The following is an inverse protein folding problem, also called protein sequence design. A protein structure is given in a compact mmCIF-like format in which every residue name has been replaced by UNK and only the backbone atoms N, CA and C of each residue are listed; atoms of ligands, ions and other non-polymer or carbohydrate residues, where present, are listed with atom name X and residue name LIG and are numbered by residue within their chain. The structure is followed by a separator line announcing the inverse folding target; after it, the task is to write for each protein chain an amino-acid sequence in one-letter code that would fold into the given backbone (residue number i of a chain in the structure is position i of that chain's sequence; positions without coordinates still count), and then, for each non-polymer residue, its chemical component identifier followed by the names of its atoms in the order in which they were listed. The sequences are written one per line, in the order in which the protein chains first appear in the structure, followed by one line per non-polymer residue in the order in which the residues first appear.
data_IF_369600245942
#
_entry.id   IF_369600245942
#
_cell.length_a   1.000
_cell.length_b   1.000
_cell.length_c   1.000
_cell.angle_alpha   90.00
_cell.angle_beta   90.00
_cell.angle_gamma   90.00
#
_symmetry.space_group_name_H-M   'P 1'
#
loop_
_entity.id
_entity.type
_entity.pdbx_description
1 polymer ?
#
# COMPACT_ATOMS: atom_id res chain seq x y z
N UNK A 1 63.20 -23.64 28.67
CA UNK A 1 62.68 -22.36 27.75
C UNK A 1 61.84 -22.82 26.13
N UNK A 2 62.45 -23.57 25.47
CA UNK A 2 61.36 -24.28 24.42
C UNK A 2 59.92 -25.10 24.57
N UNK A 3 59.65 -25.76 25.97
CA UNK A 3 58.38 -25.92 26.24
C UNK A 3 57.35 -24.93 26.60
N UNK A 4 58.08 -23.87 27.26
CA UNK A 4 56.77 -23.00 27.96
C UNK A 4 56.70 -22.19 26.44
N UNK A 5 57.44 -22.19 25.43
CA UNK A 5 57.05 -21.21 24.12
C UNK A 5 56.13 -21.93 23.57
N UNK A 6 56.16 -23.06 23.47
CA UNK A 6 55.25 -24.10 22.81
C UNK A 6 54.22 -23.99 23.07
N UNK A 7 53.83 -24.02 24.36
CA UNK A 7 52.47 -24.03 25.33
C UNK A 7 51.68 -22.96 24.96
N UNK A 8 52.82 -21.78 25.37
CA UNK A 8 51.80 -20.42 25.11
C UNK A 8 51.53 -19.93 23.38
N UNK A 9 52.67 -20.33 22.17
CA UNK A 9 51.73 -20.39 21.58
C UNK A 9 50.59 -21.10 20.83
N UNK A 10 50.71 -22.55 21.81
CA UNK A 10 48.65 -23.10 21.67
C UNK A 10 48.11 -22.48 22.47
N UNK A 11 48.45 -21.44 23.50
CA UNK A 11 47.33 -20.58 24.01
C UNK A 11 46.54 -19.49 23.53
N UNK A 12 47.81 -18.93 22.61
CA UNK A 12 47.68 -17.63 21.73
C UNK A 12 46.78 -18.23 20.43
N UNK A 13 46.86 -19.28 20.31
CA UNK A 13 46.31 -19.87 19.04
C UNK A 13 44.42 -20.07 18.99
N UNK A 14 44.53 -20.40 20.36
CA UNK A 14 43.00 -21.00 20.78
C UNK A 14 41.64 -19.80 20.62
N UNK A 15 42.18 -18.19 20.67
CA UNK A 15 41.11 -17.07 20.85
C UNK A 15 41.18 -16.78 19.57
N UNK A 16 40.71 -16.94 18.41
CA UNK A 16 40.12 -16.80 17.35
C UNK A 16 38.89 -16.93 17.42
N UNK A 17 38.06 -16.70 17.32
CA UNK A 17 36.57 -16.62 17.02
C UNK A 17 36.03 -16.50 16.11
N UNK A 18 36.19 -17.95 15.49
CA UNK A 18 35.43 -17.74 13.59
C UNK A 18 34.08 -17.91 13.89
N UNK A 19 33.32 -17.22 13.37
CA UNK A 19 32.13 -16.33 13.00
C UNK A 19 31.33 -17.41 12.27
N UNK A 20 30.49 -18.46 12.12
CA UNK A 20 29.66 -19.24 11.03
C UNK A 20 29.14 -18.45 10.18
N UNK A 21 29.59 -17.07 9.20
CA UNK A 21 28.74 -16.67 8.26
C UNK A 21 28.76 -16.79 7.28
N UNK A 22 27.17 -16.93 6.63
CA UNK A 22 27.71 -17.43 4.96
C UNK A 22 27.28 -16.03 4.37
N UNK A 23 28.66 -15.36 3.62
CA UNK A 23 28.86 -14.91 3.23
C UNK A 23 28.98 -15.01 1.26
N UNK A 24 28.16 -14.46 0.33
CA UNK A 24 28.24 -14.66 -0.80
C UNK A 24 28.92 -13.12 -1.94
N UNK A 25 29.67 -13.64 -2.49
CA UNK A 25 30.52 -12.68 -3.23
C UNK A 25 30.77 -11.12 -2.55
N UNK A 26 30.86 -11.51 -0.83
CA UNK A 26 31.61 -10.89 0.16
C UNK A 26 32.84 -11.25 0.76
N UNK A 27 33.68 -10.90 1.54
CA UNK A 27 34.61 -12.17 2.71
C UNK A 27 34.38 -10.94 3.87
N UNK A 28 33.58 -10.04 3.87
CA UNK A 28 33.43 -9.69 4.93
C UNK A 28 31.91 -9.11 5.07
N UNK A 29 31.32 -10.38 5.31
CA UNK A 29 30.12 -10.33 5.78
C UNK A 29 29.44 -8.89 6.79
N UNK A 30 28.08 -8.67 6.89
CA UNK A 30 28.42 -7.54 7.76
C UNK A 30 27.84 -8.36 9.33
N UNK A 31 28.21 -7.84 10.33
CA UNK A 31 28.37 -8.07 11.43
C UNK A 31 26.91 -8.78 12.10
N UNK A 32 26.17 -7.99 11.27
CA UNK A 32 24.72 -8.56 11.79
C UNK A 32 23.78 -10.00 11.47
N UNK A 33 24.84 -10.11 10.29
CA UNK A 33 23.85 -11.18 9.18
C UNK A 33 24.57 -12.22 9.31
N UNK A 34 23.65 -13.19 9.12
CA UNK A 34 24.00 -14.72 9.04
C UNK A 34 24.06 -15.16 7.63
N UNK A 35 23.61 -14.35 6.71
CA UNK A 35 23.76 -14.44 5.79
C UNK A 35 23.58 -13.07 4.98
N UNK A 36 25.08 -12.63 3.91
CA UNK A 36 25.44 -11.65 3.64
C UNK A 36 25.54 -12.11 2.19
N UNK A 37 24.95 -10.90 1.21
CA UNK A 37 24.68 -10.87 -0.25
C UNK A 37 25.01 -9.75 -1.02
N UNK A 38 26.65 -9.85 -1.53
CA UNK A 38 26.58 -9.09 -2.26
C UNK A 38 26.49 -9.05 -3.78
N UNK A 39 25.86 -8.01 -4.06
CA UNK A 39 25.99 -8.02 -5.94
C UNK A 39 25.47 -6.77 -6.45
N UNK A 40 25.99 -5.98 -7.41
CA UNK A 40 25.30 -4.94 -8.13
C UNK A 40 24.58 -5.12 -9.45
N UNK A 41 24.70 -6.23 -9.81
CA UNK A 41 23.37 -6.69 -10.89
C UNK A 41 22.48 -7.76 -10.96
N UNK A 42 22.37 -9.14 -10.14
CA UNK A 42 21.52 -9.74 -9.42
C UNK A 42 21.32 -9.97 -8.48
N UNK A 43 20.23 -10.22 -7.99
CA UNK A 43 19.69 -10.65 -6.59
C UNK A 43 19.09 -12.09 -6.35
N UNK A 44 18.37 -11.88 -5.15
CA UNK A 44 18.18 -13.28 -4.38
C UNK A 44 16.66 -13.50 -4.54
N UNK A 45 16.67 -14.89 -5.50
CA UNK A 45 15.33 -15.57 -5.72
C UNK A 45 15.19 -16.52 -4.48
N UNK A 46 14.11 -15.69 -3.42
CA UNK A 46 13.60 -16.61 -2.51
C UNK A 46 12.44 -17.53 -3.07
N UNK A 47 12.06 -18.92 -2.33
CA UNK A 47 11.10 -19.79 -2.66
C UNK A 47 10.12 -18.98 -3.21
N UNK A 48 9.58 -19.81 -4.47
CA UNK A 48 8.62 -19.16 -5.38
C UNK A 48 7.58 -20.28 -5.60
N UNK A 49 6.41 -20.23 -5.01
CA UNK A 49 5.20 -21.06 -5.17
C UNK A 49 3.80 -20.40 -5.80
N UNK A 50 2.88 -20.91 -5.81
CA UNK A 50 1.41 -20.26 -5.82
C UNK A 50 0.89 -20.18 -4.91
N UNK A 51 -0.20 -19.58 -4.11
CA UNK A 51 -0.73 -18.93 -2.89
C UNK A 51 -1.80 -20.27 -2.33
N UNK A 52 -1.89 -21.33 -3.25
CA UNK A 52 -2.57 -22.90 -2.99
C UNK A 52 -1.77 -23.62 -2.57
N UNK A 53 -0.09 -23.68 -3.18
CA UNK A 53 1.14 -24.37 -2.54
C UNK A 53 1.49 -23.63 -1.10
N UNK A 54 1.61 -22.41 -1.03
CA UNK A 54 2.04 -21.33 -0.25
C UNK A 54 1.29 -21.65 1.29
N UNK A 55 0.10 -22.26 1.01
CA UNK A 55 -1.24 -22.26 2.23
C UNK A 55 -0.96 -23.87 2.88
N UNK A 56 -0.32 -24.43 1.39
CA UNK A 56 -0.25 -25.89 2.11
C UNK A 56 1.46 -26.25 2.77
N UNK A 57 1.80 -25.45 2.90
CA UNK A 57 3.26 -25.59 3.64
C UNK A 57 2.95 -25.50 5.03
N UNK A 58 3.76 -27.00 5.61
CA UNK A 58 3.03 -27.90 7.19
C UNK A 58 4.33 -26.70 8.00
N UNK A 59 3.28 -26.07 8.96
CA UNK A 59 4.15 -26.03 10.39
C UNK A 59 5.53 -24.52 9.99
N UNK A 60 4.54 -23.74 8.85
CA UNK A 60 5.55 -22.50 8.28
C UNK A 60 6.51 -21.58 9.63
N UNK A 61 7.62 -21.69 9.45
CA UNK A 61 8.01 -21.10 10.54
C UNK A 61 7.62 -19.72 10.56
N UNK A 62 7.59 -18.92 11.99
CA UNK A 62 6.67 -17.75 12.11
C UNK A 62 7.96 -16.84 11.47
N UNK A 63 8.08 -15.76 10.45
CA UNK A 63 9.04 -14.68 9.35
C UNK A 63 9.36 -15.69 8.40
N UNK A 64 8.84 -16.73 7.90
CA UNK A 64 9.00 -17.18 6.62
C UNK A 64 8.61 -16.53 5.63
N UNK A 65 9.46 -16.52 4.34
CA UNK A 65 9.73 -15.49 3.80
C UNK A 65 9.31 -16.16 2.34
N UNK A 66 8.11 -16.11 1.48
CA UNK A 66 8.32 -16.99 0.18
C UNK A 66 7.44 -15.46 -1.07
N UNK A 67 8.36 -15.68 -2.27
CA UNK A 67 7.25 -15.19 -2.97
C UNK A 67 6.34 -15.72 -3.82
N UNK A 68 4.67 -15.67 -3.97
CA UNK A 68 3.49 -15.83 -4.17
C UNK A 68 3.64 -15.70 -5.49
N UNK A 69 3.45 -16.33 -6.45
CA UNK A 69 3.45 -16.40 -7.48
C UNK A 69 1.81 -15.70 -8.26
N UNK A 70 0.92 -16.39 -7.57
CA UNK A 70 -0.39 -15.53 -7.72
C UNK A 70 -0.39 -14.60 -7.54
N UNK A 71 -0.33 -14.22 -6.43
CA UNK A 71 -0.10 -12.80 -5.75
C UNK A 71 0.20 -11.94 -6.11
N UNK A 72 1.32 -12.35 -6.64
CA UNK A 72 3.24 -11.49 -7.33
C UNK A 72 3.42 -10.87 -6.42
N UNK A 73 3.72 -11.08 -4.89
CA UNK A 73 4.30 -10.56 -3.92
C UNK A 73 5.08 -11.22 -2.92
N UNK A 74 5.96 -10.78 -2.31
CA UNK A 74 6.89 -11.38 -1.23
C UNK A 74 5.76 -11.49 -0.15
N UNK A 75 5.56 -12.71 0.48
CA UNK A 75 4.56 -12.94 1.66
C UNK A 75 5.23 -13.70 2.50
N UNK A 76 4.87 -13.20 3.87
CA UNK A 76 5.67 -13.50 5.31
C UNK A 76 4.51 -14.07 6.11
N UNK A 77 4.86 -15.16 6.85
CA UNK A 77 4.31 -15.86 7.76
C UNK A 77 4.64 -14.62 8.83
N UNK A 78 3.37 -13.52 9.39
CA UNK A 78 3.15 -13.07 10.44
C UNK A 78 2.50 -14.00 11.44
N UNK A 79 1.94 -15.02 11.43
CA UNK A 79 1.52 -16.18 12.50
C UNK A 79 2.30 -16.83 13.17
N UNK A 80 1.75 -17.52 13.70
CA UNK A 80 2.89 -18.97 14.68
C UNK A 80 2.63 -20.08 13.49
N UNK A 81 3.57 -21.28 13.83
CA UNK A 81 3.51 -22.56 12.96
C UNK A 81 2.24 -22.60 13.37
N UNK A 82 1.66 -23.10 14.00
CA UNK A 82 0.21 -24.00 14.19
C UNK A 82 -0.82 -22.69 13.88
N UNK A 83 -0.61 -21.30 13.83
CA UNK A 83 -2.08 -20.93 13.12
C UNK A 83 -1.12 -19.89 12.06
N UNK A 84 -0.81 -19.93 10.51
CA UNK A 84 -0.41 -19.00 9.65
C UNK A 84 -1.14 -17.85 9.73
N UNK A 85 -0.26 -17.12 9.50
CA UNK A 85 -0.99 -15.57 8.84
C UNK A 85 0.27 -15.22 7.76
N UNK A 86 -0.86 -15.39 6.90
CA UNK A 86 0.61 -14.72 5.45
C UNK A 86 0.24 -13.56 5.17
N UNK A 87 0.94 -12.38 5.01
CA UNK A 87 0.80 -10.97 4.65
C UNK A 87 1.88 -10.84 3.38
N UNK A 88 1.21 -10.39 2.60
CA UNK A 88 2.29 -9.46 1.33
C UNK A 88 2.70 -8.33 1.71
N UNK A 89 4.03 -8.59 1.61
CA UNK A 89 4.80 -6.96 1.68
C UNK A 89 5.18 -6.47 0.69
N UNK A 90 3.80 -5.97 0.82
CA UNK A 90 3.74 -4.95 -0.59
C UNK A 90 3.06 -3.49 0.05
N UNK A 91 3.95 -2.24 -0.27
CA UNK A 91 3.36 -0.53 -0.11
C UNK A 91 2.15 -1.08 -0.09
N UNK A 92 1.37 -1.78 -1.49
CA UNK A 92 0.17 -1.38 -1.75
C UNK A 92 -0.83 -1.95 -0.68
N UNK A 93 -0.73 -2.82 -0.12
CA UNK A 93 -1.70 -3.48 1.06
C UNK A 93 -1.84 -2.95 2.19
N UNK A 94 -1.15 -2.12 2.94
CA UNK A 94 -1.43 -1.14 4.04
C UNK A 94 -2.11 0.11 4.06
N UNK A 95 -2.52 0.29 2.70
CA UNK A 95 -3.27 1.76 2.78
C UNK A 95 -4.98 1.68 2.04
N UNK A 96 -5.74 1.00 2.88
CA UNK A 96 -7.00 1.85 2.26
C UNK A 96 -7.25 3.16 1.69
N UNK A 97 -7.03 3.09 0.63
CA UNK A 97 -6.38 4.65 0.37
C UNK A 97 -7.76 5.31 -0.27
N UNK A 98 -8.34 5.64 1.00
CA UNK A 98 -9.48 7.13 0.42
C UNK A 98 -8.74 8.03 0.78
N UNK A 99 -9.71 8.85 -0.13
CA UNK A 99 -10.13 9.99 0.77
C UNK A 99 -11.48 10.84 0.22
N UNK A 100 -12.18 11.79 0.96
CA UNK A 100 -12.84 12.21 0.80
C UNK A 100 -13.18 13.77 -0.81
N UNK A 101 -14.08 13.08 -1.30
CA UNK A 101 -14.18 14.36 -2.47
C UNK A 101 -14.20 15.85 -2.19
N UNK A 102 -12.97 16.67 -3.21
CA UNK A 102 -13.25 17.90 -2.27
C UNK A 102 -14.62 18.48 -2.59
N UNK A 103 -14.87 19.53 -1.72
CA UNK A 103 -16.44 20.31 -1.57
C UNK A 103 -16.28 21.01 -3.09
N UNK A 104 -17.69 20.77 -3.53
CA UNK A 104 -18.29 21.50 -4.35
C UNK A 104 -19.63 21.92 -4.16
N UNK A 105 -19.89 23.15 -4.94
CA UNK A 105 -21.16 23.36 -5.51
C UNK A 105 -22.24 22.76 -6.26
N UNK A 106 -23.14 22.10 -5.58
CA UNK A 106 -24.16 21.43 -6.85
C UNK A 106 -25.72 22.92 -6.51
N UNK A 107 -26.15 22.74 -8.00
CA UNK A 107 -27.29 23.54 -8.00
C UNK A 107 -28.34 23.00 -7.38
N UNK A 108 -29.04 22.94 -6.31
CA UNK A 108 -30.71 22.53 -6.39
C UNK A 108 -31.73 23.51 -5.97
N UNK A 109 -31.43 24.81 -6.60
CA UNK A 109 -32.97 25.74 -6.75
C UNK A 109 -33.54 25.42 -7.31
N UNK A 110 -33.42 24.52 -8.51
CA UNK A 110 -34.78 23.55 -9.48
C UNK A 110 -34.83 22.45 -9.16
N UNK A 111 -36.50 21.88 -8.74
CA UNK A 111 -36.78 20.42 -8.92
C UNK A 111 -36.67 20.08 -10.59
N UNK A 112 -36.06 19.20 -10.30
CA UNK A 112 -35.65 18.80 -11.65
C UNK A 112 -35.39 16.99 -12.14
N UNK A 113 -35.22 16.09 -12.79
CA UNK A 113 -35.28 14.73 -12.53
C UNK A 113 -34.06 14.52 -14.17
N UNK A 114 -33.17 13.58 -13.07
CA UNK A 114 -32.22 13.31 -13.95
C UNK A 114 -31.11 14.57 -14.70
N UNK A 115 -30.47 14.97 -13.75
CA UNK A 115 -29.65 15.83 -13.71
C UNK A 115 -28.10 14.72 -13.28
N UNK A 116 -26.96 15.70 -14.02
CA UNK A 116 -25.60 14.63 -14.29
C UNK A 116 -24.53 15.29 -13.61
N UNK A 117 -23.86 14.99 -12.83
CA UNK A 117 -22.61 15.41 -12.11
C UNK A 117 -21.29 14.76 -12.51
N UNK A 118 -20.52 15.31 -13.15
CA UNK A 118 -18.96 14.28 -13.53
C UNK A 118 -18.10 14.65 -12.25
N UNK A 119 -17.98 13.77 -10.84
CA UNK A 119 -17.45 14.06 -10.02
C UNK A 119 -15.75 13.86 -10.28
N UNK A 120 -15.51 13.16 -11.15
CA UNK A 120 -14.06 13.20 -11.94
C UNK A 120 -13.64 14.54 -11.87
N UNK A 121 -14.30 15.22 -12.96
CA UNK A 121 -13.98 16.57 -13.91
C UNK A 121 -13.95 17.54 -12.81
N UNK A 122 -15.05 17.67 -11.75
CA UNK A 122 -15.55 18.48 -10.73
C UNK A 122 -14.22 17.96 -9.51
N UNK A 123 -13.42 17.02 -9.24
CA UNK A 123 -12.42 16.55 -8.66
C UNK A 123 -11.24 17.36 -8.74
N UNK A 124 -10.70 17.13 -10.39
CA UNK A 124 -9.64 17.77 -11.02
C UNK A 124 -9.60 19.24 -10.95
N UNK A 125 -10.86 19.69 -11.08
CA UNK A 125 -10.84 21.60 -10.87
C UNK A 125 -10.18 21.97 -9.85
N UNK A 126 -9.77 21.48 -8.72
CA UNK A 126 -9.76 21.13 -7.47
C UNK A 126 -7.84 21.45 -7.34
N UNK A 127 -7.17 21.28 -8.62
CA UNK A 127 -6.15 20.62 -8.25
C UNK A 127 -5.29 21.54 -9.44
N UNK A 128 -5.80 22.80 -10.37
CA UNK A 128 -5.40 23.63 -10.99
C UNK A 128 -5.76 25.19 -10.20
N UNK A 129 -4.14 25.56 -10.19
CA UNK A 129 -4.11 26.77 -9.79
C UNK A 129 -4.17 27.24 -8.27
N UNK A 130 -3.79 26.15 -7.68
CA UNK A 130 -4.42 26.23 -5.78
C UNK A 130 -3.77 28.02 -5.76
N UNK A 131 -4.29 28.69 -4.51
CA UNK A 131 -3.67 29.19 -3.69
C UNK A 131 -2.74 28.49 -2.61
N UNK A 132 -1.16 29.09 -2.87
CA UNK A 132 -0.38 27.89 -1.78
C UNK A 132 0.62 28.75 -0.87
N UNK A 133 1.24 28.05 -0.41
CA UNK A 133 2.33 28.57 0.55
C UNK A 133 3.44 28.89 -0.38
N UNK A 134 4.34 29.76 -0.21
CA UNK A 134 5.84 30.06 -0.62
C UNK A 134 6.23 28.67 -1.28
N UNK A 135 7.04 27.79 -0.24
CA UNK A 135 7.05 27.11 -0.36
C UNK A 135 6.80 25.46 -1.33
N UNK A 136 5.53 25.78 -1.42
CA UNK A 136 4.60 24.54 -1.70
C UNK A 136 4.72 24.50 -3.82
N UNK A 137 4.97 23.14 -3.89
CA UNK A 137 4.83 23.13 -5.37
C UNK A 137 3.62 23.79 -5.86
N UNK A 138 3.76 24.34 -7.53
CA UNK A 138 3.07 24.96 -8.23
C UNK A 138 1.50 23.69 -8.24
N UNK A 139 1.69 22.70 -8.61
CA UNK A 139 0.39 21.88 -8.58
C UNK A 139 0.20 20.89 -7.46
N UNK A 140 -1.33 20.37 -7.42
CA UNK A 140 -1.12 19.07 -6.00
C UNK A 140 -1.47 18.07 -6.44
N UNK A 141 -0.62 17.00 -6.39
CA UNK A 141 -0.82 15.78 -7.21
C UNK A 141 -2.41 15.13 -7.25
N UNK A 142 -2.37 14.90 -8.45
CA UNK A 142 -3.67 13.81 -8.52
C UNK A 142 -4.10 12.83 -9.55
N UNK A 143 -4.88 12.26 -8.84
CA UNK A 143 -5.48 11.12 -9.91
C UNK A 143 -5.72 11.41 -11.33
N UNK A 144 -5.15 11.43 -12.42
CA UNK A 144 -4.92 11.64 -13.72
C UNK A 144 -5.62 10.88 -14.71
N UNK A 145 -6.35 9.64 -14.13
CA UNK A 145 -6.93 8.77 -14.68
C UNK A 145 -7.92 8.16 -13.80
N UNK A 146 -9.93 8.64 -14.33
CA UNK A 146 -10.96 8.06 -13.76
C UNK A 146 -11.17 6.60 -13.38
N UNK A 147 -10.75 5.75 -14.19
CA UNK A 147 -10.13 4.67 -14.05
C UNK A 147 -9.83 4.21 -12.46
N UNK A 148 -8.72 4.73 -11.93
CA UNK A 148 -8.13 4.71 -11.06
C UNK A 148 -8.33 5.02 -9.89
N UNK A 149 -10.18 5.14 -9.28
CA UNK A 149 -10.53 5.50 -8.68
C UNK A 149 -11.87 4.75 -8.37
N UNK A 150 -12.29 4.38 -7.50
CA UNK A 150 -13.98 3.65 -7.14
C UNK A 150 -14.18 5.11 -6.21
N UNK A 151 -15.85 4.79 -6.41
CA UNK A 151 -16.61 5.92 -6.35
C UNK A 151 -17.93 6.12 -5.65
N UNK A 152 -18.18 6.23 -4.18
CA UNK A 152 -19.01 6.17 -3.52
C UNK A 152 -19.98 7.13 -2.92
N UNK A 153 -21.30 7.13 -2.58
CA UNK A 153 -21.71 8.27 -2.23
C UNK A 153 -21.93 7.42 -1.02
N UNK A 154 -21.44 8.03 0.21
CA UNK A 154 -22.19 7.41 1.62
C UNK A 154 -22.98 8.13 2.49
N UNK A 155 -23.44 8.81 2.07
CA UNK A 155 -24.78 10.15 2.71
C UNK A 155 -25.09 11.08 1.45
N UNK A 156 -26.09 11.54 1.74
CA UNK A 156 -26.83 12.87 1.19
C UNK A 156 -28.19 12.87 1.54
N UNK A 157 -28.44 14.79 1.63
CA UNK A 157 -29.99 14.46 1.94
C UNK A 157 -30.84 14.19 1.13
N UNK A 158 -31.53 13.04 1.78
CA UNK A 158 -32.98 12.58 0.96
C UNK A 158 -34.37 13.65 0.69
N UNK A 159 -34.52 14.73 1.32
CA UNK A 159 -35.10 15.80 1.31
C UNK A 159 -35.41 16.21 -0.36
N UNK A 160 -33.73 16.56 -0.56
CA UNK A 160 -33.38 17.17 -1.16
C UNK A 160 -33.17 16.43 -2.74
N UNK A 161 -32.85 15.53 -2.12
CA UNK A 161 -32.11 14.79 -3.46
C UNK A 161 -32.61 13.30 -3.46
N UNK A 162 -32.95 12.47 -4.86
CA UNK A 162 -32.90 11.19 -4.49
C UNK A 162 -33.01 10.56 -5.75
N UNK A 163 -32.93 9.61 -5.95
CA UNK A 163 -32.63 8.70 -7.32
C UNK A 163 -31.27 8.24 -7.79
N UNK A 164 -30.21 8.43 -6.44
CA UNK A 164 -28.92 8.56 -6.86
C UNK A 164 -28.27 7.02 -7.53
N UNK A 165 -27.63 7.34 -8.58
CA UNK A 165 -26.65 6.36 -9.13
C UNK A 165 -25.29 6.84 -9.29
N UNK A 166 -24.68 6.46 -9.59
CA UNK A 166 -23.14 6.27 -10.00
C UNK A 166 -22.19 5.16 -11.07
N UNK A 167 -21.97 5.95 -12.30
CA UNK A 167 -21.21 4.52 -12.78
C UNK A 167 -20.01 4.87 -13.15
N UNK A 168 -19.12 3.93 -13.39
CA UNK A 168 -17.64 3.73 -13.40
C UNK A 168 -16.96 4.71 -13.53
N UNK A 169 -17.44 5.78 -14.65
CA UNK A 169 -16.46 7.05 -14.69
C UNK A 169 -16.67 7.62 -13.81
N UNK A 170 -17.05 7.51 -12.75
CA UNK A 170 -17.72 8.46 -11.76
C UNK A 170 -18.75 9.69 -11.98
N UNK A 171 -19.61 9.01 -13.18
CA UNK A 171 -20.63 10.17 -13.33
C UNK A 171 -22.09 9.62 -12.56
N UNK A 172 -22.38 11.10 -11.91
CA UNK A 172 -23.73 11.01 -11.01
C UNK A 172 -24.90 11.36 -11.70
N UNK A 173 -25.39 10.58 -11.29
CA UNK A 173 -27.03 10.75 -11.73
C UNK A 173 -28.33 11.20 -10.62
N UNK A 174 -29.13 11.87 -10.32
CA UNK A 174 -29.37 12.28 -8.88
C UNK A 174 -31.04 13.19 -9.76
N UNK A 175 -32.01 13.40 -8.88
CA UNK A 175 -32.89 14.09 -9.17
C UNK A 175 -32.94 14.75 -7.71
N UNK A 176 -33.56 16.50 -7.75
CA UNK A 176 -33.55 17.53 -7.29
C UNK A 176 -35.27 17.34 -6.97
N UNK A 177 -35.33 17.12 -5.76
CA UNK A 177 -36.86 17.12 -5.10
C UNK A 177 -37.68 18.40 -4.34
N UNK A 178 -36.90 19.07 -3.84
CA UNK A 178 -36.79 20.60 -3.24
C UNK A 178 -35.87 21.13 -3.55
N UNK A 179 -36.08 22.75 -3.27
CA UNK A 179 -34.85 23.22 -3.35
C UNK A 179 -34.22 23.22 -1.76
N UNK A 180 -33.10 23.22 -1.75
CA UNK A 180 -32.20 22.92 -0.92
C UNK A 180 -31.86 23.99 -0.17
N UNK A 181 -31.73 23.71 1.63
CA UNK A 181 -31.43 24.71 2.17
C UNK A 181 -30.38 24.77 2.42
N UNK A 182 -29.95 25.30 3.77
CA UNK A 182 -27.96 25.97 4.33
C UNK A 182 -27.73 24.39 4.65
N UNK A 183 -28.56 23.51 5.41
CA UNK A 183 -27.61 22.27 5.78
C UNK A 183 -27.71 21.28 4.59
N UNK A 184 -28.49 21.05 3.27
CA UNK A 184 -28.78 19.83 2.39
C UNK A 184 -26.61 19.56 1.93
N UNK A 185 -26.51 18.52 2.78
CA UNK A 185 -25.08 18.20 1.98
C UNK A 185 -24.84 16.40 1.66
N UNK A 186 -24.44 16.49 0.96
CA UNK A 186 -23.64 15.33 -0.14
C UNK A 186 -22.15 14.76 0.68
N UNK A 187 -22.01 13.47 0.99
CA UNK A 187 -20.81 12.74 1.33
C UNK A 187 -20.36 11.91 0.02
N UNK A 188 -18.92 12.20 -0.48
CA UNK A 188 -18.02 11.78 -1.46
C UNK A 188 -17.14 11.28 -0.98
N UNK A 189 -16.85 9.83 -1.11
CA UNK A 189 -15.55 8.95 -1.34
C UNK A 189 -15.08 8.62 -2.37
N UNK A 190 -13.93 8.74 -2.32
CA UNK A 190 -13.02 8.02 -3.85
C UNK A 190 -12.14 7.05 -2.99
N UNK A 191 -11.89 5.89 -3.60
CA UNK A 191 -11.18 4.84 -3.16
C UNK A 191 -10.07 4.72 -4.61
N UNK A 192 -9.03 4.39 -4.04
CA UNK A 192 -7.81 4.33 -5.04
C UNK A 192 -7.64 2.96 -5.09
N UNK A 193 -7.55 2.16 -6.64
CA UNK A 193 -7.48 0.78 -6.56
C UNK A 193 -6.34 -0.02 -7.03
#
# INVERSE_FOLDING_TARGET
MKKYFLLAALILTGFCRMEAQVGINTTSPHQSAALDIESTNKGMLIPRMTTAQKVAVINPAPGLLIYDTTLRCISQNAGTAVSPAWVCLSQKDAQNGFFYMPTIAVDASTVSTGKTLDLYDEYKKQFTAPTKNPSAPVNIPYFSNRTDLYYYITSYDTNVLANISINNNGVMTYDIKAESDYDSFMTVVFVVK
#
